data_IF_953196504672
#
_entry.id   IF_953196504672
#
_cell.length_a   1.000
_cell.length_b   1.000
_cell.length_c   1.000
_cell.angle_alpha   90.00
_cell.angle_beta   90.00
_cell.angle_gamma   90.00
#
_symmetry.space_group_name_H-M   'P 1'
#
loop_
_entity.id
_entity.type
_entity.pdbx_description
1 polymer ?
#
# COMPACT_ATOMS: atom_id res chain seq x y z
N UNK A 1 3.89 17.65 -9.42
CA UNK A 1 3.81 17.75 -7.53
C UNK A 1 4.41 17.38 -6.87
N UNK A 2 5.25 17.54 -5.49
CA UNK A 2 6.21 16.92 -4.96
C UNK A 2 5.09 16.68 -3.58
N UNK A 3 4.70 15.31 -2.90
CA UNK A 3 3.96 15.82 -1.23
C UNK A 3 5.63 15.73 -0.36
N UNK A 4 4.77 16.32 0.58
CA UNK A 4 6.11 16.29 1.89
C UNK A 4 6.38 15.05 2.54
N UNK A 5 5.52 14.03 2.14
CA UNK A 5 6.47 12.67 2.94
C UNK A 5 6.02 12.12 1.45
N UNK A 6 6.81 10.60 2.03
CA UNK A 6 6.37 9.45 0.83
C UNK A 6 5.01 8.80 1.53
N UNK A 7 4.63 8.45 -0.04
CA UNK A 7 2.77 8.12 0.51
C UNK A 7 2.50 6.72 -0.58
N UNK A 8 2.17 5.75 -0.29
CA UNK A 8 1.17 4.61 -0.30
C UNK A 8 -0.24 5.03 -0.75
N UNK A 9 -0.66 4.43 -1.79
CA UNK A 9 -2.45 4.38 -1.44
C UNK A 9 -2.55 2.85 -2.36
N UNK A 10 -3.08 2.32 -1.23
CA UNK A 10 -3.48 1.16 -1.18
C UNK A 10 -4.79 0.51 -1.64
N UNK A 11 -5.01 -0.27 -2.34
CA UNK A 11 -6.35 -1.10 -2.63
C UNK A 11 -7.15 -0.26 -3.66
N UNK A 12 -6.60 0.07 -4.73
CA UNK A 12 -7.37 0.88 -5.69
C UNK A 12 -7.67 -0.40 -6.81
N UNK A 13 -8.88 0.37 -6.38
CA UNK A 13 -9.94 -0.19 -7.76
C UNK A 13 -9.97 0.00 -8.76
N UNK A 14 -10.46 1.52 -9.12
CA UNK A 14 -10.35 1.83 -10.47
C UNK A 14 -9.32 3.10 -11.20
N UNK A 15 -10.24 3.80 -12.42
CA UNK A 15 -8.92 4.04 -13.01
C UNK A 15 -8.80 5.83 -12.45
N UNK A 16 -9.79 6.53 -12.16
CA UNK A 16 -9.83 8.05 -11.01
C UNK A 16 -8.93 8.08 -10.34
N UNK A 17 -9.15 7.39 -9.41
CA UNK A 17 -8.21 7.07 -7.83
C UNK A 17 -7.00 6.97 -8.66
N UNK A 18 -6.49 5.80 -9.38
CA UNK A 18 -4.96 5.65 -9.94
C UNK A 18 -4.53 6.71 -10.56
N UNK A 19 -4.89 7.65 -11.38
CA UNK A 19 -4.74 9.02 -12.01
C UNK A 19 -4.72 9.97 -11.40
N UNK A 20 -5.26 9.82 -9.73
CA UNK A 20 -5.45 11.11 -9.06
C UNK A 20 -3.98 11.29 -8.39
N UNK A 21 -3.81 9.77 -7.76
CA UNK A 21 -2.54 9.77 -6.95
C UNK A 21 -1.71 10.14 -7.85
N UNK A 22 -1.71 9.77 -8.70
CA UNK A 22 -0.48 9.40 -9.72
C UNK A 22 -0.28 11.03 -10.52
N UNK A 23 -1.19 12.07 -10.32
CA UNK A 23 -0.89 13.07 -10.58
C UNK A 23 -0.48 14.13 -9.78
N UNK A 24 -0.98 13.34 -8.12
CA UNK A 24 -0.22 14.36 -6.88
C UNK A 24 0.82 14.01 -6.34
N UNK A 25 1.61 12.94 -7.30
CA UNK A 25 2.94 12.47 -6.62
C UNK A 25 3.08 11.30 -6.12
N UNK A 26 2.03 10.03 -5.84
CA UNK A 26 2.44 9.65 -4.83
C UNK A 26 3.30 8.26 -5.49
N UNK A 27 3.88 7.80 -4.45
CA UNK A 27 5.22 7.21 -4.50
C UNK A 27 4.64 5.55 -5.04
N UNK A 28 3.75 4.47 -4.06
CA UNK A 28 3.42 3.07 -4.17
C UNK A 28 1.75 3.51 -4.65
N UNK A 29 1.38 2.32 -5.70
CA UNK A 29 -0.19 2.12 -5.79
C UNK A 29 -0.25 0.19 -5.26
N UNK A 30 -0.95 0.42 -4.49
CA UNK A 30 -1.48 -1.09 -3.89
C UNK A 30 -2.36 -1.64 -4.75
N UNK A 31 -2.20 -2.57 -5.08
CA UNK A 31 -3.52 -3.64 -5.65
C UNK A 31 -4.06 -5.02 -5.53
N UNK A 32 -5.12 -5.25 -4.97
CA UNK A 32 -5.47 -6.37 -4.13
C UNK A 32 -5.77 -7.49 -5.40
N UNK A 33 -4.70 -8.23 -5.42
CA UNK A 33 -4.20 -9.31 -6.54
C UNK A 33 -4.67 -10.83 -6.34
N UNK A 34 -5.63 -10.72 -5.27
CA UNK A 34 -5.90 -12.60 -4.54
C UNK A 34 -7.21 -12.37 -5.27
N UNK A 35 -7.99 -13.24 -6.09
CA UNK A 35 -8.91 -13.53 -6.15
C UNK A 35 -10.10 -13.79 -4.93
N UNK A 36 -11.37 -13.77 -4.67
CA UNK A 36 -12.73 -13.83 -3.86
C UNK A 36 -11.49 -12.54 -2.64
N UNK A 37 -10.81 -11.51 -2.50
CA UNK A 37 -10.72 -10.98 -1.57
C UNK A 37 -11.29 -9.55 -1.54
N UNK A 38 -11.78 -9.09 -0.46
CA UNK A 38 -12.50 -7.71 -0.91
C UNK A 38 -11.53 -6.48 -1.48
N UNK A 39 -11.63 -5.76 -2.53
CA UNK A 39 -11.24 -5.08 -3.50
C UNK A 39 -10.47 -5.56 -4.61
N UNK A 40 -10.63 -6.99 -4.66
CA UNK A 40 -9.79 -7.67 -5.78
C UNK A 40 -10.13 -6.93 -7.06
N UNK A 41 -9.09 -7.00 -7.92
CA UNK A 41 -8.88 -6.30 -9.17
C UNK A 41 -8.28 -7.76 -10.48
N UNK A 42 -9.24 -7.73 -11.18
CA UNK A 42 -8.69 -8.35 -11.72
C UNK A 42 -7.35 -8.13 -13.13
N UNK A 43 -6.50 -9.57 -13.43
CA UNK A 43 -5.11 -8.54 -14.48
C UNK A 43 -5.60 -7.99 -15.46
N UNK A 44 -7.03 -8.33 -16.33
CA UNK A 44 -7.47 -7.38 -17.30
C UNK A 44 -7.79 -5.81 -16.86
N UNK A 45 -8.52 -5.89 -15.62
CA UNK A 45 -8.54 -4.49 -15.08
C UNK A 45 -7.89 -3.72 -14.70
N UNK A 46 -6.49 -4.42 -13.94
CA UNK A 46 -5.28 -3.77 -13.39
C UNK A 46 -4.50 -3.30 -14.53
N UNK A 47 -4.87 -4.09 -15.79
CA UNK A 47 -3.65 -3.32 -16.96
C UNK A 47 -4.38 -2.52 -17.44
N UNK A 48 -5.76 -2.26 -17.90
CA UNK A 48 -6.44 -1.26 -18.33
C UNK A 48 -6.00 0.06 -17.09
N UNK A 49 -6.16 -0.02 -15.45
CA UNK A 49 -5.43 1.08 -14.66
C UNK A 49 -4.44 1.44 -15.25
N UNK A 50 -3.15 0.27 -15.74
CA UNK A 50 -1.84 0.19 -15.66
C UNK A 50 -1.23 1.19 -16.70
N UNK A 51 -1.83 1.20 -18.02
CA UNK A 51 -1.84 1.64 -18.82
C UNK A 51 -1.89 3.10 -18.98
N UNK A 52 -2.25 3.61 -18.57
CA UNK A 52 -2.91 4.96 -17.81
C UNK A 52 -2.19 5.83 -16.74
N UNK A 53 -1.76 5.38 -16.02
CA UNK A 53 -0.58 5.45 -14.79
C UNK A 53 0.63 5.20 -14.88
N UNK A 54 1.44 6.55 -14.84
CA UNK A 54 3.03 6.87 -14.12
C UNK A 54 3.42 7.59 -13.75
N UNK A 55 4.59 6.91 -12.53
CA UNK A 55 5.02 7.96 -11.80
C UNK A 55 5.26 7.02 -10.60
N UNK A 56 3.81 6.17 -9.86
CA UNK A 56 3.83 5.39 -9.08
C UNK A 56 4.83 3.89 -9.09
N UNK A 57 4.85 3.28 -8.49
CA UNK A 57 5.88 1.76 -8.50
C UNK A 57 4.32 1.36 -7.97
N UNK A 58 4.33 -0.39 -8.36
CA UNK A 58 3.08 -0.77 -7.97
C UNK A 58 3.55 -1.60 -7.28
N UNK A 59 2.96 -2.15 -6.11
CA UNK A 59 2.25 -2.87 -4.71
C UNK A 59 1.35 -4.13 -5.34
N UNK A 60 1.77 -4.98 -5.81
CA UNK A 60 0.36 -6.14 -5.32
C UNK A 60 0.76 -6.87 -3.79
N UNK A 61 -0.82 -6.67 -3.50
CA UNK A 61 -1.01 -6.88 -2.39
C UNK A 61 -1.92 -8.05 -2.04
N UNK A 62 -1.27 -8.98 -1.72
CA UNK A 62 -1.31 -10.45 -1.77
C UNK A 62 -1.81 -11.29 -0.70
N UNK A 63 -2.78 -10.49 0.52
CA UNK A 63 -3.42 -10.87 1.58
C UNK A 63 -4.33 -12.19 1.18
N UNK A 64 -3.94 -13.30 1.95
CA UNK A 64 -4.98 -14.18 1.70
C UNK A 64 -4.46 -15.31 0.46
N UNK A 65 -3.01 -15.29 0.23
CA UNK A 65 -2.30 -16.06 -0.89
C UNK A 65 -2.24 -17.29 0.07
N UNK A 66 -2.22 -18.55 -1.00
CA UNK A 66 -1.96 -20.06 -0.23
C UNK A 66 -0.99 -20.90 -0.92
N UNK A 67 -0.56 -20.68 -1.99
CA UNK A 67 0.43 -21.32 -2.61
C UNK A 67 1.27 -20.90 -4.02
N UNK A 68 2.44 -21.18 -3.92
CA UNK A 68 3.39 -20.96 -5.29
C UNK A 68 3.06 -20.75 -6.65
N UNK A 69 1.51 -21.21 -7.16
CA UNK A 69 1.02 -20.97 -8.26
C UNK A 69 0.43 -19.65 -8.45
N UNK A 70 -0.29 -19.12 -7.23
CA UNK A 70 -1.19 -18.13 -7.00
C UNK A 70 0.01 -16.93 -7.23
N UNK A 71 1.06 -17.30 -6.29
CA UNK A 71 2.23 -15.84 -6.71
C UNK A 71 2.91 -16.05 -7.87
N UNK A 72 3.06 -17.00 -8.72
CA UNK A 72 3.57 -16.79 -10.31
C UNK A 72 2.57 -16.37 -11.07
N UNK A 73 1.32 -16.34 -10.83
CA UNK A 73 0.15 -15.49 -11.31
C UNK A 73 0.04 -14.15 -11.13
N UNK A 74 0.05 -13.94 -9.85
CA UNK A 74 0.47 -12.50 -9.63
C UNK A 74 1.47 -12.03 -10.53
N UNK A 75 2.54 -12.25 -10.07
CA UNK A 75 4.32 -11.77 -10.64
C UNK A 75 3.94 -11.88 -11.61
N UNK A 76 3.51 -12.80 -13.18
CA UNK A 76 3.08 -12.67 -14.12
C UNK A 76 2.47 -11.90 -14.97
N UNK A 77 0.99 -11.70 -13.91
CA UNK A 77 -0.17 -10.33 -14.41
C UNK A 77 0.14 -9.67 -14.18
N UNK A 78 0.75 -8.92 -12.86
CA UNK A 78 0.89 -7.69 -12.22
C UNK A 78 2.00 -6.85 -12.45
N UNK A 79 3.04 -7.80 -12.79
CA UNK A 79 4.61 -7.23 -12.47
C UNK A 79 4.93 -6.12 -11.71
N UNK A 80 4.39 -6.64 -10.56
CA UNK A 80 4.54 -5.85 -9.35
C UNK A 80 5.95 -5.37 -9.23
N UNK A 81 6.25 -4.16 -8.44
CA UNK A 81 7.48 -3.60 -7.95
C UNK A 81 7.72 -4.20 -6.68
N UNK A 82 6.50 -3.71 -5.98
CA UNK A 82 6.98 -4.78 -4.10
C UNK A 82 6.07 -5.46 -4.05
N UNK A 83 5.90 -6.66 -3.68
CA UNK A 83 4.97 -7.43 -2.78
C UNK A 83 4.46 -6.82 -1.41
N UNK A 84 3.04 -7.04 -0.90
CA UNK A 84 2.56 -6.49 0.32
C UNK A 84 2.09 -7.94 0.77
N UNK A 85 2.45 -8.02 2.05
CA UNK A 85 1.59 -9.01 3.23
C UNK A 85 1.77 -9.40 3.98
N UNK A 86 0.97 -10.15 4.43
CA UNK A 86 0.45 -9.93 6.73
C UNK A 86 1.54 -10.72 6.74
N UNK A 87 2.48 -11.16 8.24
CA UNK A 87 3.24 -11.83 8.98
C UNK A 87 2.90 -13.45 8.49
N UNK A 88 1.46 -14.29 8.56
CA UNK A 88 1.01 -15.73 8.10
C UNK A 88 1.60 -15.65 6.45
N UNK A 89 1.35 -14.78 5.30
CA UNK A 89 1.28 -15.01 4.10
C UNK A 89 2.97 -15.38 3.60
N UNK A 90 3.57 -14.33 4.76
CA UNK A 90 4.94 -13.96 4.51
C UNK A 90 5.81 -15.56 4.93
N UNK A 91 5.47 -15.87 6.37
CA UNK A 91 5.70 -17.79 7.03
C UNK A 91 5.42 -18.48 6.10
N UNK A 92 4.55 -18.67 5.07
CA UNK A 92 3.67 -19.28 4.03
C UNK A 92 4.91 -19.21 2.84
N UNK A 93 5.63 -18.21 2.21
CA UNK A 93 5.91 -17.90 1.24
C UNK A 93 7.26 -17.49 1.43
N UNK A 94 7.76 -16.99 2.30
CA UNK A 94 8.97 -16.42 2.56
C UNK A 94 10.30 -17.00 1.77
N UNK A 95 10.16 -18.22 1.62
CA UNK A 95 11.36 -19.18 0.22
C UNK A 95 10.83 -18.50 -0.79
N UNK A 96 10.12 -18.28 -1.28
CA UNK A 96 9.55 -18.11 -3.06
C UNK A 96 9.31 -16.83 -3.47
N UNK A 97 9.24 -15.96 -2.10
CA UNK A 97 9.45 -14.11 -2.10
C UNK A 97 11.00 -13.78 -2.72
N UNK A 98 11.03 -13.52 -4.39
CA UNK A 98 12.10 -12.73 -4.52
C UNK A 98 11.82 -11.32 -5.25
N UNK A 99 10.80 -10.87 -4.98
CA UNK A 99 11.12 -8.95 -4.80
C UNK A 99 11.07 -8.43 -3.37
N UNK A 100 11.54 -6.99 -3.39
CA UNK A 100 10.95 -6.43 -2.18
C UNK A 100 9.59 -6.23 -1.72
N UNK A 101 9.70 -5.85 -0.40
CA UNK A 101 8.25 -6.37 -0.05
C UNK A 101 7.86 -5.85 1.59
N UNK A 102 6.48 -5.27 1.89
CA UNK A 102 6.28 -4.19 2.49
C UNK A 102 5.13 -5.89 3.45
N UNK A 103 5.76 -5.41 4.48
CA UNK A 103 5.16 -6.53 5.84
C UNK A 103 4.19 -5.98 6.59
N UNK A 104 2.83 -5.89 6.67
CA UNK A 104 1.79 -5.67 7.28
C UNK A 104 2.01 -6.68 8.49
N UNK A 105 1.97 -5.28 9.86
CA UNK A 105 1.36 -5.93 10.86
C UNK A 105 0.43 -5.69 11.88
N UNK A 106 -0.31 -6.36 12.28
CA UNK A 106 -0.95 -5.21 13.29
C UNK A 106 -0.39 -5.51 14.74
N UNK A 107 -1.31 -4.93 15.38
CA UNK A 107 -1.01 -3.99 16.75
C UNK A 107 -0.38 -5.39 17.93
N UNK A 108 -0.84 -6.39 17.75
CA UNK A 108 -0.09 -7.60 18.40
C UNK A 108 0.97 -8.11 18.19
N UNK A 109 1.74 -8.00 17.19
CA UNK A 109 2.80 -8.55 16.44
C UNK A 109 3.80 -8.49 16.67
N UNK A 110 4.98 -9.25 16.60
CA UNK A 110 6.19 -9.06 16.93
C UNK A 110 6.86 -9.11 15.74
N UNK A 111 8.34 -8.05 15.32
CA UNK A 111 8.76 -8.44 14.20
C UNK A 111 10.03 -9.14 14.68
N UNK A 112 10.22 -9.73 15.87
CA UNK A 112 11.27 -10.91 16.24
C UNK A 112 11.42 -12.23 15.31
N UNK A 113 10.45 -12.72 15.12
CA UNK A 113 10.56 -13.55 14.06
C UNK A 113 10.31 -13.46 12.80
N UNK A 114 10.85 -12.73 12.29
CA UNK A 114 11.17 -12.29 10.66
C UNK A 114 12.88 -12.07 10.54
N UNK A 115 13.09 -13.27 10.00
CA UNK A 115 14.03 -13.50 9.30
C UNK A 115 14.92 -12.49 8.15
N UNK A 116 13.89 -11.58 7.36
CA UNK A 116 14.14 -10.99 6.08
C UNK A 116 13.98 -9.75 6.65
N UNK A 117 14.53 -8.80 5.83
CA UNK A 117 14.42 -7.14 6.29
C UNK A 117 13.18 -6.57 5.42
N UNK A 118 11.99 -6.37 5.46
CA UNK A 118 11.05 -6.05 4.59
C UNK A 118 11.63 -4.44 4.54
N UNK A 119 11.15 -4.21 3.00
CA UNK A 119 11.53 -2.71 2.99
C UNK A 119 10.45 -1.67 3.41
N UNK A 120 9.44 -1.93 3.91
CA UNK A 120 8.84 -1.01 4.63
C UNK A 120 7.89 -2.13 5.24
N UNK A 121 7.93 -1.25 6.71
CA UNK A 121 6.67 -2.01 7.45
C UNK A 121 5.14 -0.97 7.59
N UNK A 122 4.34 -1.63 7.49
CA UNK A 122 2.77 -0.93 7.42
C UNK A 122 1.93 -1.29 9.15
N UNK A 123 1.83 -0.15 9.54
CA UNK A 123 0.98 -0.26 10.47
C UNK A 123 0.45 0.74 10.77
N UNK A 124 -1.10 0.24 11.17
CA UNK A 124 -2.44 0.89 11.74
C UNK A 124 -2.20 1.48 12.88
N UNK A 125 -1.66 0.77 14.18
CA UNK A 125 -2.01 1.47 15.37
C UNK A 125 -0.67 0.85 16.21
N UNK A 126 0.21 1.11 16.88
CA UNK A 126 0.65 0.47 17.91
C UNK A 126 1.84 1.60 18.75
N UNK A 127 1.99 0.98 19.58
CA UNK A 127 2.27 1.74 20.75
C UNK A 127 3.91 2.62 21.35
N UNK A 128 4.83 1.31 20.47
CA UNK A 128 5.97 1.18 20.01
C UNK A 128 6.52 2.10 18.97
N UNK A 129 5.48 2.15 17.81
CA UNK A 129 6.10 3.15 16.91
C UNK A 129 7.13 4.12 16.55
N UNK A 130 7.29 4.33 17.56
CA UNK A 130 9.02 4.98 17.86
C UNK A 130 10.40 4.27 17.87
N UNK A 131 10.05 3.24 18.06
CA UNK A 131 11.46 2.11 18.31
C UNK A 131 11.28 1.49 17.27
N UNK A 132 9.99 1.09 16.90
CA UNK A 132 10.12 0.75 15.49
C UNK A 132 10.88 1.37 14.26
N UNK A 133 10.51 2.60 14.29
CA UNK A 133 10.89 3.74 13.37
C UNK A 133 12.40 4.02 13.66
N UNK A 134 13.23 3.45 14.10
CA UNK A 134 14.62 3.39 14.07
C UNK A 134 15.41 2.26 14.12
N UNK A 135 14.51 1.24 13.69
CA UNK A 135 14.96 -0.31 12.74
C UNK A 135 14.61 -0.55 11.70
N UNK A 136 13.46 0.58 11.07
CA UNK A 136 12.60 0.22 9.90
C UNK A 136 11.64 1.35 9.65
N UNK A 137 11.69 1.34 8.28
CA UNK A 137 11.33 2.31 7.57
C UNK A 137 9.57 1.92 7.81
N UNK A 138 8.95 2.87 8.11
CA UNK A 138 7.51 2.36 8.75
C UNK A 138 6.72 3.47 7.68
N UNK A 139 5.57 2.85 7.39
CA UNK A 139 4.80 3.22 6.62
C UNK A 139 3.39 3.41 7.54
N UNK A 140 2.85 4.25 8.10
CA UNK A 140 1.85 5.15 9.36
C UNK A 140 0.57 4.75 8.04
N UNK A 141 -0.51 3.69 8.33
CA UNK A 141 -2.12 3.69 7.44
C UNK A 141 -2.81 5.25 8.92
N UNK A 142 -2.71 5.88 7.25
CA UNK A 142 -3.88 7.25 8.17
C UNK A 142 -5.22 7.04 6.91
N UNK A 143 -6.59 6.97 8.03
CA UNK A 143 -7.62 6.17 7.93
C UNK A 143 -8.83 8.12 7.74
N UNK A 144 -7.93 9.08 8.09
CA UNK A 144 -8.44 10.64 8.30
C UNK A 144 -7.37 11.49 8.49
N UNK A 145 -7.59 12.46 7.71
CA UNK A 145 -6.97 14.19 8.17
C UNK A 145 -6.38 14.25 9.23
N UNK A 146 -7.41 13.69 10.49
CA UNK A 146 -6.94 14.34 11.34
C UNK A 146 -5.49 13.64 12.17
N UNK A 147 -5.35 12.27 11.65
CA UNK A 147 -3.51 11.83 12.06
C UNK A 147 -2.87 11.93 11.13
N UNK A 148 -2.94 12.83 10.09
CA UNK A 148 -1.60 13.39 9.72
C UNK A 148 -0.71 13.99 10.20
N UNK A 149 -1.19 14.93 11.43
CA UNK A 149 -0.21 15.33 12.01
C UNK A 149 0.50 14.49 12.95
N UNK A 150 0.69 12.95 13.27
CA UNK A 150 1.13 12.31 13.64
C UNK A 150 2.51 11.69 12.77
N UNK A 151 2.47 12.11 11.65
CA UNK A 151 3.73 11.71 11.01
C UNK A 151 5.12 12.88 10.95
N UNK A 152 4.72 14.33 11.52
CA UNK A 152 6.05 14.57 11.74
C UNK A 152 6.82 14.28 13.60
N UNK A 153 5.68 14.04 13.76
CA UNK A 153 5.97 13.55 15.65
C UNK A 153 6.78 12.59 15.58
N UNK A 154 6.83 11.35 14.99
CA UNK A 154 7.53 9.89 14.64
C UNK A 154 8.32 9.16 14.35
N UNK A 155 8.71 10.20 13.39
CA UNK A 155 10.15 9.88 12.66
C UNK A 155 10.13 8.96 11.59
N UNK A 156 8.50 8.91 11.16
CA UNK A 156 8.09 7.74 10.29
C UNK A 156 8.68 8.15 8.85
N UNK A 157 8.87 6.87 7.49
CA UNK A 157 9.16 7.27 6.46
C UNK A 157 8.08 7.90 5.70
N UNK A 158 6.33 7.30 6.03
CA UNK A 158 5.38 8.12 5.09
C UNK A 158 4.10 7.35 5.23
N UNK A 159 3.64 6.92 4.82
CA UNK A 159 1.96 6.57 5.48
C UNK A 159 1.47 6.43 4.09
N UNK A 160 0.49 5.41 4.43
CA UNK A 160 -0.39 4.73 3.61
C UNK A 160 -1.99 4.77 3.75
N UNK A 161 -2.03 5.22 2.76
CA UNK A 161 -3.99 5.68 2.46
C UNK A 161 -4.62 4.40 1.44
N UNK A 162 -6.21 4.48 2.02
CA UNK A 162 -6.62 3.29 1.00
C UNK A 162 -7.51 4.15 -0.23
N UNK A 163 -7.41 3.68 -1.17
CA UNK A 163 -8.62 3.49 -2.28
C UNK A 163 -9.68 3.89 -2.16
N UNK A 164 -10.41 4.85 -2.72
CA UNK A 164 -11.74 4.98 -2.40
C UNK A 164 -13.07 3.91 -2.90
N UNK A 165 -14.02 3.38 -2.44
CA UNK A 165 -14.69 2.35 -2.86
C UNK A 165 -15.45 3.35 -3.63
N UNK A 166 -15.93 2.93 -4.40
CA UNK A 166 -16.85 3.05 -5.92
C UNK A 166 -17.95 2.58 -5.46
N UNK A 167 -19.03 3.75 -5.38
CA UNK A 167 -20.45 3.46 -4.04
C UNK A 167 -21.27 3.08 -5.61
N UNK A 168 -21.02 3.64 -6.68
CA UNK A 168 -22.06 3.24 -8.00
C UNK A 168 -20.57 3.53 -9.01
N UNK A 169 -20.67 3.21 -10.62
CA UNK A 169 -20.21 3.61 -11.74
C UNK A 169 -20.15 5.10 -11.72
N UNK A 170 -19.10 5.99 -11.76
CA UNK A 170 -18.61 7.36 -11.76
C UNK A 170 -19.76 8.22 -10.61
N UNK A 171 -19.81 7.41 -9.32
CA UNK A 171 -20.33 7.91 -8.22
C UNK A 171 -19.43 7.82 -7.26
N UNK A 172 -18.34 8.16 -6.52
CA UNK A 172 -17.24 7.77 -5.25
C UNK A 172 -17.47 8.97 -4.57
N UNK A 173 -17.22 8.54 -3.50
CA UNK A 173 -17.21 9.09 -1.99
C UNK A 173 -15.19 9.61 -2.19
N UNK A 174 -14.86 11.00 -2.93
CA UNK A 174 -13.70 10.81 -2.58
C UNK A 174 -12.99 12.17 -1.81
N UNK A 175 -13.86 12.08 -0.96
CA UNK A 175 -13.95 13.59 0.01
C UNK A 175 -12.51 13.08 0.89
N UNK A 176 -12.05 12.01 1.63
CA UNK A 176 -11.18 11.99 2.09
C UNK A 176 -9.58 11.95 2.08
N UNK A 177 -9.47 11.13 0.30
CA UNK A 177 -8.33 10.65 -0.39
C UNK A 177 -7.96 12.03 -0.66
N UNK A 178 -8.90 12.55 -1.71
CA UNK A 178 -8.53 13.63 -1.79
C UNK A 178 -7.52 14.86 -0.89
N UNK A 179 -8.86 15.20 -0.07
CA UNK A 179 -8.40 15.77 1.14
C UNK A 179 -6.96 15.57 1.38
N UNK A 180 -6.66 14.36 2.32
CA UNK A 180 -5.38 14.37 2.56
C UNK A 180 -4.58 14.70 1.72
N UNK A 181 -4.41 13.98 0.29
CA UNK A 181 -3.32 14.14 -0.55
C UNK A 181 -3.30 15.69 -0.77
N UNK A 182 -4.28 16.61 -0.61
CA UNK A 182 -3.79 18.29 -1.08
C UNK A 182 -3.56 18.81 0.25
N UNK A 183 -3.71 18.11 1.63
CA UNK A 183 -2.95 18.17 2.70
C UNK A 183 -1.31 18.26 2.89
N UNK A 184 -1.04 17.22 1.78
CA UNK A 184 -0.19 16.92 1.63
C UNK A 184 1.04 17.27 0.47
N UNK A 185 0.40 18.19 -0.33
CA UNK A 185 1.17 18.87 -1.58
C UNK A 185 2.22 19.90 -0.85
N UNK A 186 3.05 20.11 -1.35
CA UNK A 186 4.32 20.96 -0.97
C UNK A 186 3.93 22.14 -1.46
N UNK A 187 4.07 23.05 -0.81
CA UNK A 187 3.33 24.35 -1.18
C UNK A 187 4.94 25.86 -1.43
N UNK A 188 5.58 24.31 -2.77
CA UNK A 188 6.72 25.96 -3.11
C UNK A 188 6.27 26.98 -4.09
#
# INVERSE_FOLDING_TARGET
MALKTFVKVGSISNLSDARYCAGMGVDLLGFRAIEGQESYISPKQFQEIRGWVTGPQIVAEVYGITNAEQLAAVLENYRPDYLELGKKEWQALRELITLPFILSIDSGETLASIEAEPSFILVRERSDLAQLANDHEILLAVESAENIERIDKQNIHGIALSGSSEIKPGLKDYNELSEILEMLEDDH
#
